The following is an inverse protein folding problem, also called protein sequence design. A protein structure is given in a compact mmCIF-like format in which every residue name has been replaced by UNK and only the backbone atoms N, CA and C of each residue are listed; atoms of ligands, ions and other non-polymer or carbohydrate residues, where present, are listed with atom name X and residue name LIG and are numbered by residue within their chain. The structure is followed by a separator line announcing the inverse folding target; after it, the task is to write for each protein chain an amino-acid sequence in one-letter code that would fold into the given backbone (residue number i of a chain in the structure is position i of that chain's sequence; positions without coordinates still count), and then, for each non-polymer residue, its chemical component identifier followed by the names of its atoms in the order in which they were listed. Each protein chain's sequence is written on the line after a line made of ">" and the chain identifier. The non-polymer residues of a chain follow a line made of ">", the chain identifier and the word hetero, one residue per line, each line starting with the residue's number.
data_IF_037174704622
#
_entry.id   IF_037174704622
#
_cell.length_a   1.000
_cell.length_b   1.000
_cell.length_c   1.000
_cell.angle_alpha   90.00
_cell.angle_beta   90.00
_cell.angle_gamma   90.00
#
_symmetry.space_group_name_H-M   'P 1'
#
loop_
_entity.id
_entity.type
_entity.pdbx_description
1 polymer ?
#
# COMPACT_ATOMS: atom_id res chain seq x y z
N UNK A 1 -51.93 -48.77 37.15
CA UNK A 1 -51.49 -47.50 36.76
C UNK A 1 -49.75 -47.32 37.35
N UNK A 2 -49.49 -46.64 35.70
CA UNK A 2 -47.79 -46.48 36.41
C UNK A 2 -47.89 -44.93 37.31
N UNK A 3 -46.75 -45.43 38.13
CA UNK A 3 -46.40 -44.84 39.24
C UNK A 3 -45.84 -43.39 38.42
N UNK A 4 -45.82 -42.27 39.38
CA UNK A 4 -45.89 -41.13 38.91
C UNK A 4 -44.29 -41.38 39.22
N UNK A 5 -43.09 -42.24 39.67
CA UNK A 5 -41.97 -42.00 39.04
C UNK A 5 -41.25 -42.63 38.06
N UNK A 6 -42.36 -43.27 37.60
CA UNK A 6 -41.97 -43.93 36.18
C UNK A 6 -42.48 -43.05 35.18
N UNK A 7 -43.09 -42.15 34.94
CA UNK A 7 -43.75 -41.35 33.92
C UNK A 7 -42.03 -39.84 34.13
N UNK A 8 -42.03 -40.02 35.46
CA UNK A 8 -40.98 -38.53 35.37
C UNK A 8 -39.87 -38.73 34.71
N UNK A 9 -39.33 -40.39 34.97
CA UNK A 9 -38.10 -41.16 34.34
C UNK A 9 -38.58 -41.32 33.10
N UNK A 10 -39.09 -41.64 32.12
CA UNK A 10 -39.33 -41.16 30.98
C UNK A 10 -39.57 -39.78 30.11
N UNK A 11 -39.76 -39.04 30.98
CA UNK A 11 -39.76 -37.68 30.54
C UNK A 11 -38.28 -37.42 30.82
N UNK A 12 -37.50 -37.33 31.67
CA UNK A 12 -36.31 -37.06 31.85
C UNK A 12 -35.33 -37.60 30.67
N UNK A 13 -35.87 -38.84 30.25
CA UNK A 13 -34.92 -39.62 29.33
C UNK A 13 -35.04 -39.12 28.09
N UNK A 14 -36.36 -38.44 27.44
CA UNK A 14 -37.02 -38.14 26.31
C UNK A 14 -36.34 -36.66 26.15
N UNK A 15 -35.57 -35.67 27.51
CA UNK A 15 -35.52 -34.68 27.46
C UNK A 15 -34.18 -34.36 27.07
N UNK A 16 -33.22 -36.12 27.75
CA UNK A 16 -31.73 -35.62 27.49
C UNK A 16 -31.79 -36.09 26.05
N UNK A 17 -32.50 -36.96 25.05
CA UNK A 17 -32.63 -37.19 24.04
C UNK A 17 -32.52 -36.47 23.06
N UNK A 18 -33.42 -34.97 23.13
CA UNK A 18 -33.96 -34.57 22.90
C UNK A 18 -32.77 -33.06 23.16
N UNK A 19 -32.34 -32.87 23.94
CA UNK A 19 -30.95 -31.53 24.32
C UNK A 19 -29.80 -32.27 23.53
N UNK A 20 -29.35 -33.85 23.43
CA UNK A 20 -28.25 -34.55 22.70
C UNK A 20 -28.72 -34.18 20.95
N UNK A 21 -29.89 -34.35 20.71
CA UNK A 21 -30.02 -34.27 19.49
C UNK A 21 -29.71 -32.18 18.80
N UNK A 22 -30.27 -31.70 20.14
CA UNK A 22 -30.24 -29.95 19.25
C UNK A 22 -28.28 -29.90 19.53
N UNK A 23 -27.85 -30.56 20.78
CA UNK A 23 -26.25 -30.18 21.02
C UNK A 23 -25.49 -30.67 19.40
N UNK A 24 -26.10 -31.74 19.40
CA UNK A 24 -25.20 -32.99 18.21
C UNK A 24 -25.51 -32.17 16.97
N UNK A 25 -27.05 -31.66 16.42
CA UNK A 25 -27.20 -31.02 15.21
C UNK A 25 -26.91 -29.49 14.92
N UNK A 26 -26.36 -28.92 16.20
CA UNK A 26 -25.72 -27.12 16.55
C UNK A 26 -24.56 -27.90 15.58
N UNK A 27 -23.73 -28.62 16.27
CA UNK A 27 -22.20 -28.77 15.73
C UNK A 27 -22.05 -29.04 13.85
N UNK A 28 -23.29 -29.35 13.35
CA UNK A 28 -23.10 -29.51 11.66
C UNK A 28 -22.98 -28.09 11.13
N UNK A 29 -22.35 -27.36 11.13
CA UNK A 29 -22.30 -26.14 10.04
C UNK A 29 -21.46 -26.96 8.92
N UNK A 30 -22.59 -27.06 7.76
CA UNK A 30 -21.86 -27.18 6.56
C UNK A 30 -21.83 -25.87 6.11
N UNK A 31 -20.29 -25.74 6.15
CA UNK A 31 -19.52 -24.65 4.85
C UNK A 31 -20.40 -24.57 3.78
N UNK A 32 -21.42 -24.27 3.77
CA UNK A 32 -22.66 -24.06 2.86
C UNK A 32 -21.52 -22.63 1.90
N UNK A 33 -20.76 -23.16 1.25
CA UNK A 33 -20.21 -22.10 -0.01
C UNK A 33 -21.65 -21.03 -0.39
N UNK A 34 -21.70 -19.43 0.30
CA UNK A 34 -22.97 -18.57 -0.37
C UNK A 34 -22.33 -17.85 -1.55
N UNK A 35 -22.40 -18.62 -2.16
CA UNK A 35 -22.65 -18.04 -3.79
C UNK A 35 -23.65 -16.51 -3.63
N UNK A 36 -22.66 -14.97 -4.03
CA UNK A 36 -23.40 -13.92 -4.23
C UNK A 36 -23.24 -13.75 -5.95
N UNK A 37 -24.64 -13.08 -6.31
CA UNK A 37 -24.58 -12.32 -7.58
C UNK A 37 -23.77 -11.22 -7.73
N UNK A 38 -23.89 -10.97 -6.34
CA UNK A 38 -23.70 -9.14 -6.24
C UNK A 38 -23.29 -8.74 -5.09
N UNK A 39 -22.95 -8.18 -3.73
CA UNK A 39 -22.31 -7.79 -2.47
C UNK A 39 -22.02 -6.03 -2.94
N UNK A 40 -22.54 -5.27 -1.70
CA UNK A 40 -22.67 -4.00 -1.26
C UNK A 40 -22.08 -4.17 -0.17
N UNK A 41 -21.07 -3.74 0.32
CA UNK A 41 -19.79 -3.14 1.37
C UNK A 41 -18.89 -2.03 0.99
N UNK A 42 -19.21 -1.92 2.59
CA UNK A 42 -17.98 -1.01 2.74
C UNK A 42 -16.49 -1.29 2.77
N UNK A 43 -16.10 -2.63 3.41
CA UNK A 43 -15.25 -3.12 3.47
C UNK A 43 -15.10 -4.29 3.17
N UNK A 44 -14.10 -5.37 2.76
CA UNK A 44 -14.18 -7.11 2.53
C UNK A 44 -12.53 -7.30 2.76
N UNK A 45 -12.18 -7.81 4.18
CA UNK A 45 -11.73 -8.56 4.61
C UNK A 45 -11.08 -10.07 4.14
N UNK A 46 -10.02 -9.77 3.33
CA UNK A 46 -9.78 -11.18 3.30
C UNK A 46 -8.74 -11.82 3.94
N UNK A 47 -8.87 -13.09 4.88
CA UNK A 47 -8.27 -13.66 6.03
C UNK A 47 -7.76 -15.28 5.44
N UNK A 48 -6.66 -15.72 6.34
CA UNK A 48 -6.38 -16.82 6.31
C UNK A 48 -7.13 -17.73 7.52
N UNK A 49 -7.15 -19.33 7.04
CA UNK A 49 -8.15 -20.00 7.77
C UNK A 49 -7.38 -19.95 9.61
N UNK A 50 -6.50 -19.25 9.88
CA UNK A 50 -6.37 -18.71 11.08
C UNK A 50 -6.48 -17.62 11.68
N UNK A 51 -7.12 -16.69 10.61
CA UNK A 51 -7.95 -15.33 11.16
C UNK A 51 -6.86 -14.28 9.96
N UNK A 52 -5.62 -14.67 9.64
CA UNK A 52 -4.03 -13.51 9.30
C UNK A 52 -4.73 -12.88 8.58
N UNK A 53 -4.91 -11.48 8.46
CA UNK A 53 -5.56 -10.54 7.38
C UNK A 53 -4.63 -10.46 6.40
N UNK A 54 -5.15 -10.17 4.97
CA UNK A 54 -3.65 -11.11 4.22
C UNK A 54 -4.55 -10.13 2.80
N UNK A 55 -5.56 -9.12 2.82
CA UNK A 55 -5.83 -8.13 1.73
C UNK A 55 -6.87 -7.33 2.23
N UNK A 56 -7.05 -6.18 2.38
CA UNK A 56 -8.47 -5.62 2.34
C UNK A 56 -8.86 -4.83 1.16
N UNK A 57 -9.99 -4.90 0.60
CA UNK A 57 -10.82 -3.76 -0.32
C UNK A 57 -11.28 -3.24 0.64
N UNK A 58 -11.63 -1.49 0.50
CA UNK A 58 -12.26 -0.69 1.40
C UNK A 58 -12.54 0.35 0.38
N UNK A 59 -13.63 1.38 1.03
CA UNK A 59 -14.02 2.61 1.02
C UNK A 59 -12.98 3.44 1.54
N UNK A 60 -12.81 4.46 1.34
CA UNK A 60 -11.58 6.08 2.14
C UNK A 60 -12.27 5.42 3.69
N UNK A 61 -13.43 5.29 4.22
CA UNK A 61 -13.28 5.76 5.30
C UNK A 61 -13.28 4.51 6.10
N UNK A 62 -13.33 3.17 5.49
CA UNK A 62 -13.41 1.88 6.33
C UNK A 62 -11.39 1.30 5.92
N UNK A 63 -11.22 2.46 5.04
CA UNK A 63 -9.89 2.10 4.67
C UNK A 63 -8.40 1.33 5.87
N UNK A 64 -7.85 0.68 5.74
CA UNK A 64 -6.64 -0.01 6.79
C UNK A 64 -6.02 1.14 6.95
N UNK A 65 -5.68 1.47 8.22
CA UNK A 65 -4.03 2.56 8.15
C UNK A 65 -2.89 2.02 7.57
N UNK A 66 -2.80 1.07 7.79
CA UNK A 66 -1.36 0.33 7.43
C UNK A 66 -0.72 -0.98 8.71
N UNK A 67 -0.12 -1.66 8.11
CA UNK A 67 0.11 -2.83 9.83
C UNK A 67 1.84 -2.96 9.43
N UNK A 68 2.77 -3.36 10.41
CA UNK A 68 3.93 -3.78 10.06
C UNK A 68 3.63 -4.55 11.77
N UNK A 69 4.87 -5.51 11.43
CA UNK A 69 4.87 -6.43 12.30
C UNK A 69 4.00 -6.52 12.97
N UNK A 70 2.68 -7.16 12.31
CA UNK A 70 1.28 -7.39 13.21
C UNK A 70 0.89 -5.70 13.89
N UNK A 71 1.32 -5.02 14.11
CA UNK A 71 1.14 -3.74 14.81
C UNK A 71 0.07 -2.36 13.41
N UNK A 72 -0.76 -1.85 13.56
CA UNK A 72 -1.60 -1.55 13.35
C UNK A 72 -1.39 -0.02 13.93
N UNK A 73 -0.93 0.75 12.48
CA UNK A 73 -0.09 2.13 12.20
C UNK A 73 -1.84 3.27 13.27
N UNK A 74 -1.27 4.15 12.90
CA UNK A 74 -2.04 5.15 13.78
C UNK A 74 -3.10 5.76 12.41
N UNK A 75 -4.22 5.86 13.17
CA UNK A 75 -5.32 5.98 11.74
C UNK A 75 -4.98 7.32 10.96
N UNK A 76 -5.14 7.33 9.93
CA UNK A 76 -5.25 8.16 9.08
C UNK A 76 -5.61 8.16 7.91
N UNK A 77 -6.26 9.24 7.30
CA UNK A 77 -6.99 8.79 6.02
C UNK A 77 -6.22 8.45 4.84
N UNK A 78 -6.86 7.72 4.11
CA UNK A 78 -6.64 6.79 2.95
C UNK A 78 -7.33 6.89 1.88
N UNK A 79 -6.68 6.74 0.67
CA UNK A 79 -7.79 6.37 -0.95
C UNK A 79 -8.47 5.51 -0.48
N UNK A 80 -9.78 5.05 -1.47
CA UNK A 80 -10.22 3.69 -1.24
C UNK A 80 -9.35 2.76 -2.34
N UNK A 81 -9.27 1.92 -2.10
CA UNK A 81 -8.42 0.84 -2.75
C UNK A 81 -8.57 -0.67 -2.26
N UNK A 82 -7.49 -1.58 -2.60
CA UNK A 82 -6.95 -2.84 -2.14
C UNK A 82 -5.49 -2.72 -1.50
N UNK A 83 -5.20 -3.07 -0.22
CA UNK A 83 -3.82 -2.97 0.36
C UNK A 83 -3.75 -4.93 0.66
N UNK A 84 -2.36 -5.30 0.55
CA UNK A 84 -1.84 -6.24 0.63
C UNK A 84 -1.10 -6.22 2.05
N UNK A 85 -1.31 -7.72 2.67
CA UNK A 85 -0.26 -8.08 3.92
C UNK A 85 0.29 -9.19 3.57
N UNK A 86 1.49 -9.45 4.22
CA UNK A 86 2.07 -10.44 4.00
C UNK A 86 1.81 -11.55 5.25
N UNK A 87 2.61 -12.91 5.69
CA UNK A 87 2.22 -13.82 6.47
C UNK A 87 2.63 -13.21 7.64
N UNK A 88 3.80 -11.80 8.15
CA UNK A 88 4.47 -11.11 9.30
C UNK A 88 3.44 -10.37 9.51
N UNK A 89 2.28 -9.86 9.02
CA UNK A 89 1.53 -8.67 8.76
C UNK A 89 2.27 -7.80 8.57
N UNK A 90 2.51 -7.42 7.99
CA UNK A 90 2.97 -5.81 7.04
C UNK A 90 2.88 -5.69 5.83
N UNK A 91 2.38 -4.35 5.63
CA UNK A 91 1.97 -4.23 4.41
C UNK A 91 2.86 -4.05 3.38
N UNK A 92 2.90 -4.83 2.08
CA UNK A 92 3.88 -5.17 1.17
C UNK A 92 2.90 -4.47 -0.25
N UNK A 93 1.94 -3.95 -0.45
CA UNK A 93 1.78 -2.99 -1.43
C UNK A 93 0.07 -2.44 -1.58
N UNK A 94 -0.18 -1.90 -2.56
CA UNK A 94 -2.01 -1.85 -2.63
C UNK A 94 -2.13 -1.27 -3.97
N UNK A 95 -3.43 -0.89 -4.51
CA UNK A 95 -4.04 -0.48 -5.48
C UNK A 95 -5.06 0.70 -4.82
N UNK A 96 -4.72 1.98 -4.87
CA UNK A 96 -5.33 2.88 -4.47
C UNK A 96 -5.75 3.85 -5.74
N UNK A 97 -7.07 4.39 -5.69
CA UNK A 97 -7.23 5.81 -6.46
C UNK A 97 -7.99 6.63 -5.72
N UNK A 98 -8.14 8.10 -6.32
CA UNK A 98 -9.15 9.14 -6.05
C UNK A 98 -9.05 10.02 -7.15
N UNK A 99 -9.83 11.09 -7.38
CA UNK A 99 -10.35 11.91 -7.92
C UNK A 99 -11.51 12.84 -7.67
N UNK A 100 -11.30 14.00 -8.09
CA UNK A 100 -11.99 14.95 -8.13
C UNK A 100 -11.27 16.50 -8.77
N UNK A 101 -12.45 17.15 -9.38
CA UNK A 101 -11.90 18.44 -10.26
C UNK A 101 -11.35 19.42 -10.12
N UNK A 102 -11.38 19.61 -8.46
CA UNK A 102 -10.67 20.39 -7.57
C UNK A 102 -9.17 20.24 -7.18
N UNK A 103 -8.65 18.66 -6.85
CA UNK A 103 -7.71 18.17 -6.01
C UNK A 103 -7.20 17.99 -6.88
N UNK A 104 -7.42 17.35 -7.96
CA UNK A 104 -6.99 16.35 -9.18
C UNK A 104 -7.27 14.94 -8.63
N UNK A 105 -6.29 13.67 -9.66
CA UNK A 105 -7.15 12.55 -9.68
C UNK A 105 -5.77 11.60 -9.52
N UNK A 106 -5.75 10.40 -8.95
CA UNK A 106 -4.66 9.94 -9.40
C UNK A 106 -5.20 8.47 -8.98
N UNK A 107 -4.02 7.17 -9.63
CA UNK A 107 -4.43 6.21 -9.13
C UNK A 107 -2.95 5.49 -9.29
N UNK A 108 -2.33 4.26 -8.25
CA UNK A 108 -1.20 3.92 -8.08
C UNK A 108 -1.33 2.36 -7.74
N UNK A 109 -0.43 1.64 -8.93
CA UNK A 109 -0.19 0.47 -8.08
C UNK A 109 1.10 0.34 -7.48
N UNK A 110 1.28 -0.19 -6.31
CA UNK A 110 2.42 -0.23 -5.63
C UNK A 110 3.29 -1.64 -4.96
N UNK A 111 4.10 -1.83 -5.57
CA UNK A 111 4.84 -3.04 -4.44
C UNK A 111 5.82 -2.49 -3.65
N UNK A 112 6.02 -3.15 -2.23
CA UNK A 112 6.70 -2.34 -1.38
C UNK A 112 8.14 -3.21 -1.92
N UNK A 113 9.09 -2.88 -0.88
CA UNK A 113 10.49 -3.46 -0.51
C UNK A 113 9.74 -4.44 0.79
N UNK A 114 9.97 -5.29 1.25
CA UNK A 114 10.32 -6.06 2.26
C UNK A 114 10.80 -5.30 3.68
N UNK A 115 9.72 -5.36 4.41
CA UNK A 115 9.63 -4.16 5.67
C UNK A 115 10.03 -2.61 5.85
N UNK A 116 9.62 -2.30 4.16
CA UNK A 116 10.12 -0.81 3.84
C UNK A 116 8.72 -0.48 2.74
N UNK A 117 8.75 0.49 2.34
CA UNK A 117 7.60 1.36 1.67
C UNK A 117 8.12 0.70 0.28
N UNK A 118 7.51 1.28 -0.67
CA UNK A 118 7.21 1.28 -2.30
C UNK A 118 8.82 1.20 -3.06
N UNK A 119 9.53 0.68 -3.77
CA UNK A 119 10.03 0.37 -4.64
C UNK A 119 9.49 0.11 -6.39
N UNK A 120 8.39 -0.16 -6.54
CA UNK A 120 7.92 0.16 -7.75
C UNK A 120 6.63 0.51 -7.47
N UNK A 121 6.23 1.40 -8.68
CA UNK A 121 4.84 1.89 -8.76
C UNK A 121 4.38 2.19 -10.32
N UNK A 122 3.20 1.82 -10.49
CA UNK A 122 2.65 1.86 -11.94
C UNK A 122 1.63 3.47 -11.44
N UNK A 123 1.95 4.42 -11.85
CA UNK A 123 0.70 5.00 -11.56
C UNK A 123 0.25 6.38 -12.83
N UNK A 124 -0.53 7.25 -12.51
CA UNK A 124 -1.37 7.86 -13.18
C UNK A 124 -1.88 9.27 -11.88
N UNK A 125 -1.31 10.67 -12.06
CA UNK A 125 -1.46 11.37 -11.35
C UNK A 125 -1.93 12.89 -12.24
N UNK A 126 -3.31 13.33 -12.08
CA UNK A 126 -3.76 15.11 -12.51
C UNK A 126 -3.46 15.68 -11.01
N UNK A 127 -3.03 16.86 -11.35
CA UNK A 127 -3.12 17.73 -10.33
C UNK A 127 -4.17 18.66 -10.53
N UNK A 128 -4.04 19.73 -9.55
CA UNK A 128 -5.72 20.91 -9.57
C UNK A 128 -5.49 21.68 -10.77
N UNK A 129 -4.21 21.85 -11.11
CA UNK A 129 -3.75 22.77 -12.87
C UNK A 129 -4.20 21.80 -13.72
N UNK A 130 -4.31 20.49 -13.93
CA UNK A 130 -4.90 19.55 -15.14
C UNK A 130 -3.41 19.40 -15.76
N UNK A 131 -2.39 19.28 -15.14
CA UNK A 131 -0.83 19.09 -15.08
C UNK A 131 -1.24 17.51 -15.25
N UNK A 132 -0.49 16.67 -16.37
CA UNK A 132 -0.55 15.16 -15.94
C UNK A 132 0.88 14.05 -16.13
N UNK A 133 0.68 13.62 -14.98
CA UNK A 133 1.84 12.41 -15.16
C UNK A 133 1.31 10.87 -15.12
N UNK A 134 2.03 10.31 -15.55
CA UNK A 134 1.86 8.88 -15.86
C UNK A 134 3.05 7.82 -16.12
N UNK A 135 3.36 6.80 -15.65
CA UNK A 135 4.06 5.99 -16.10
C UNK A 135 4.23 5.34 -14.57
N UNK A 136 5.89 3.75 -14.94
CA UNK A 136 6.43 3.41 -14.32
C UNK A 136 7.71 4.09 -13.31
N UNK A 137 7.33 3.81 -11.50
CA UNK A 137 8.54 4.39 -11.51
C UNK A 137 9.11 3.84 -10.45
N UNK A 138 10.83 3.51 -10.36
CA UNK A 138 11.32 2.89 -9.61
C UNK A 138 12.27 3.23 -8.67
N UNK A 139 12.55 3.14 -7.08
CA UNK A 139 13.45 3.78 -5.92
C UNK A 139 14.09 2.90 -5.87
N UNK A 140 15.10 3.67 -5.02
CA UNK A 140 15.87 3.01 -4.08
C UNK A 140 15.58 3.22 -2.73
N UNK A 141 15.46 2.10 -2.01
CA UNK A 141 15.63 1.98 -0.18
C UNK A 141 16.22 1.56 0.44
N UNK A 142 16.81 2.73 1.79
CA UNK A 142 17.49 2.25 2.71
C UNK A 142 17.26 1.05 3.01
N UNK A 143 18.39 0.27 3.37
CA UNK A 143 18.33 -1.16 4.04
C UNK A 143 18.10 -0.85 5.60
N UNK A 144 19.00 0.33 6.27
CA UNK A 144 19.19 0.34 7.58
C UNK A 144 17.57 0.78 8.37
N UNK A 145 17.54 1.84 7.47
CA UNK A 145 15.99 2.52 7.56
C UNK A 145 14.40 1.36 7.16
N UNK A 146 14.61 0.74 7.62
CA UNK A 146 12.97 0.29 7.47
C UNK A 146 12.00 0.93 7.94
N UNK A 147 10.67 0.60 7.42
CA UNK A 147 9.76 2.03 7.31
C UNK A 147 9.58 1.86 8.85
N UNK A 148 9.36 0.70 10.09
CA UNK A 148 8.80 0.82 11.31
C UNK A 148 10.45 1.83 12.19
N UNK A 149 11.71 1.61 11.28
CA UNK A 149 12.47 2.63 12.17
C UNK A 149 12.31 3.54 11.74
N UNK A 150 12.17 4.00 10.54
CA UNK A 150 11.78 5.46 9.91
C UNK A 150 11.21 6.00 10.84
N UNK A 151 9.88 5.38 10.81
CA UNK A 151 8.77 6.13 11.66
C UNK A 151 8.82 5.85 13.05
N UNK A 152 9.81 5.35 14.43
CA UNK A 152 10.29 5.68 15.23
C UNK A 152 11.37 6.36 15.27
N UNK A 153 12.03 6.76 14.25
CA UNK A 153 13.01 7.61 14.48
C UNK A 153 12.30 9.48 14.00
N UNK A 154 11.57 9.77 12.77
CA UNK A 154 10.80 10.58 12.50
C UNK A 154 10.06 10.98 14.09
N UNK A 155 9.45 10.29 15.03
CA UNK A 155 8.24 10.92 15.82
C UNK A 155 9.74 11.30 16.92
N UNK A 156 10.82 10.53 17.36
CA UNK A 156 11.51 11.13 18.07
C UNK A 156 12.44 12.32 17.52
N UNK A 157 13.01 12.34 16.31
CA UNK A 157 12.96 14.10 16.03
C UNK A 157 12.08 14.79 16.44
N UNK A 158 10.50 14.77 16.08
CA UNK A 158 9.71 15.67 16.21
C UNK A 158 9.80 15.87 17.72
N UNK A 159 9.49 14.87 18.44
CA UNK A 159 9.34 14.73 20.22
C UNK A 159 10.49 15.66 20.48
N UNK A 160 12.16 16.04 20.09
CA UNK A 160 12.72 16.70 20.49
C UNK A 160 12.88 18.29 19.48
N UNK A 161 11.81 18.51 18.97
CA UNK A 161 11.61 19.98 18.29
C UNK A 161 12.60 19.78 17.17
N UNK A 162 13.02 19.09 16.52
CA UNK A 162 13.72 19.32 15.08
C UNK A 162 13.19 19.25 13.99
N UNK A 163 13.14 21.12 13.75
CA UNK A 163 12.70 21.51 12.54
C UNK A 163 11.75 20.34 11.28
N UNK A 164 10.83 20.25 10.75
CA UNK A 164 10.40 19.49 9.71
C UNK A 164 11.16 19.66 8.44
N UNK A 165 11.60 21.04 7.91
CA UNK A 165 12.72 20.88 7.11
C UNK A 165 14.21 20.88 7.55
N UNK A 166 14.56 20.63 8.50
CA UNK A 166 15.46 19.51 8.60
C UNK A 166 15.48 18.56 9.09
N UNK A 167 14.44 17.65 9.29
CA UNK A 167 14.24 16.30 9.42
C UNK A 167 14.90 15.30 7.86
N UNK A 168 14.89 16.04 7.22
CA UNK A 168 15.23 15.40 5.58
C UNK A 168 16.98 15.62 5.98
N UNK A 169 17.27 16.22 5.89
CA UNK A 169 18.97 16.39 6.18
C UNK A 169 19.27 15.55 7.13
N UNK A 170 18.72 15.61 8.63
CA UNK A 170 19.24 14.70 9.37
C UNK A 170 18.96 13.21 9.59
N UNK A 171 17.85 12.90 8.59
CA UNK A 171 17.88 11.31 8.29
C UNK A 171 18.88 10.94 7.29
N UNK A 172 19.66 11.78 6.16
CA UNK A 172 20.45 11.36 5.08
C UNK A 172 21.42 11.57 5.79
N UNK A 173 22.16 12.40 6.78
CA UNK A 173 23.22 11.97 7.40
C UNK A 173 23.14 10.83 8.26
N UNK A 174 22.09 11.04 9.29
CA UNK A 174 22.09 9.07 9.89
C UNK A 174 22.04 7.87 9.02
N UNK A 175 22.03 8.35 7.53
CA UNK A 175 21.92 7.30 6.39
C UNK A 175 23.23 6.87 5.50
N UNK A 176 24.42 8.03 6.04
CA UNK A 176 25.89 8.01 5.30
C UNK A 176 25.89 8.86 4.62
N UNK A 177 24.52 9.66 4.45
CA UNK A 177 24.95 10.49 3.42
C UNK A 177 23.82 10.42 2.17
N UNK A 178 23.43 9.81 2.17
CA UNK A 178 22.53 9.17 1.15
C UNK A 178 20.92 9.12 1.25
N UNK A 179 19.82 9.41 0.90
CA UNK A 179 18.39 9.53 0.77
C UNK A 179 18.19 8.23 1.39
N UNK A 180 17.03 8.41 2.18
CA UNK A 180 16.50 7.67 2.57
C UNK A 180 15.50 6.80 1.62
N UNK A 181 15.53 7.61 0.65
CA UNK A 181 14.49 6.57 -0.81
C UNK A 181 15.36 7.58 -1.88
N UNK A 182 15.46 6.95 -2.87
CA UNK A 182 15.86 7.93 -4.30
C UNK A 182 15.00 7.13 -5.08
N UNK A 183 14.30 7.96 -6.23
CA UNK A 183 13.97 7.76 -7.69
C UNK A 183 14.75 7.26 -8.21
N UNK A 184 14.97 5.92 -8.82
CA UNK A 184 16.23 5.69 -9.69
C UNK A 184 15.82 5.53 -10.96
N UNK A 185 14.98 4.99 -11.41
CA UNK A 185 13.87 5.04 -12.80
C UNK A 185 12.19 5.77 -12.89
N UNK A 186 12.24 6.78 -13.83
CA UNK A 186 11.09 6.95 -14.31
C UNK A 186 10.78 6.53 -15.67
N UNK A 187 9.35 5.94 -16.19
CA UNK A 187 9.16 5.74 -17.58
C UNK A 187 7.94 6.27 -17.62
N UNK A 188 7.48 7.20 -19.06
CA UNK A 188 6.61 7.66 -19.12
C UNK A 188 6.19 8.88 -19.37
N UNK A 189 5.07 9.95 -19.12
CA UNK A 189 4.76 10.89 -19.54
C UNK A 189 4.90 11.73 -18.12
N UNK A 190 5.97 13.06 -17.98
CA UNK A 190 6.11 13.73 -16.89
C UNK A 190 5.18 15.21 -16.96
N UNK A 191 5.49 15.98 -16.18
CA UNK A 191 4.37 17.44 -16.10
C UNK A 191 4.88 18.05 -16.69
N UNK A 192 6.05 17.99 -17.41
CA UNK A 192 6.27 18.78 -18.65
C UNK A 192 6.26 18.37 -19.76
N UNK A 193 5.34 17.24 -20.05
CA UNK A 193 4.62 17.04 -21.17
C UNK A 193 5.69 16.40 -22.36
N UNK A 194 6.83 15.87 -21.25
CA UNK A 194 8.15 14.89 -22.30
C UNK A 194 7.68 13.60 -21.84
N UNK A 195 7.69 12.55 -22.51
CA UNK A 195 7.35 11.09 -22.70
C UNK A 195 9.17 10.37 -23.13
N UNK A 196 8.99 9.07 -21.82
CA UNK A 196 10.46 8.78 -22.33
C UNK A 196 11.00 7.96 -20.55
N UNK A 197 12.26 7.80 -21.23
CA UNK A 197 12.84 6.65 -20.16
C UNK A 197 13.92 7.81 -19.23
N UNK A 198 13.83 8.07 -17.85
CA UNK A 198 14.76 8.55 -16.85
C UNK A 198 15.38 7.68 -16.25
N UNK A 199 16.72 8.45 -15.77
CA UNK A 199 17.55 7.51 -15.44
C UNK A 199 18.04 8.33 -14.02
N UNK A 200 18.13 8.42 -13.05
CA UNK A 200 19.18 8.83 -11.83
C UNK A 200 20.14 8.05 -11.22
N UNK A 201 20.71 9.01 -10.49
CA UNK A 201 21.91 7.95 -10.10
C UNK A 201 21.55 7.84 -8.14
N UNK A 202 22.36 7.07 -7.71
CA UNK A 202 22.26 6.77 -6.61
C UNK A 202 21.43 7.81 -5.57
N UNK A 203 21.57 9.02 -5.45
CA UNK A 203 21.41 10.48 -4.96
C UNK A 203 20.09 11.01 -5.51
N UNK A 204 19.53 10.55 -6.18
CA UNK A 204 18.02 11.10 -7.29
C UNK A 204 18.73 11.78 -7.99
N UNK A 205 19.58 12.12 -8.71
CA UNK A 205 20.15 12.97 -9.37
C UNK A 205 19.98 12.53 -11.03
N UNK A 206 19.19 13.32 -11.91
CA UNK A 206 19.40 13.10 -13.53
C UNK A 206 20.49 12.57 -13.93
N UNK A 207 21.03 11.39 -14.80
CA UNK A 207 22.08 11.02 -15.16
C UNK A 207 21.58 10.59 -16.87
N UNK A 208 20.44 9.90 -17.26
CA UNK A 208 20.69 9.68 -18.72
C UNK A 208 19.27 10.45 -18.43
N UNK A 209 18.46 11.34 -19.62
CA UNK A 209 17.02 10.95 -20.29
C UNK A 209 16.87 10.69 -21.71
N UNK A 210 16.30 9.70 -22.27
CA UNK A 210 15.63 9.64 -23.39
C UNK A 210 14.46 9.79 -24.27
N UNK A 211 13.79 10.71 -24.40
CA UNK A 211 12.70 11.21 -24.63
C UNK A 211 12.11 12.38 -26.05
N UNK A 212 10.63 11.89 -25.82
CA UNK A 212 10.06 13.00 -26.89
C UNK A 212 10.27 14.03 -25.96
N UNK A 213 10.17 15.75 -26.40
CA UNK A 213 9.65 16.58 -25.76
C UNK A 213 8.72 17.41 -26.32
N UNK A 214 7.71 17.87 -25.72
CA UNK A 214 7.03 18.85 -25.94
C UNK A 214 6.50 19.34 -27.20
N UNK A 215 7.57 19.25 -28.03
CA UNK A 215 8.13 19.77 -29.30
C UNK A 215 7.84 18.78 -30.69
N UNK A 216 7.74 17.56 -30.04
CA UNK A 216 7.53 16.31 -30.79
C UNK A 216 8.69 15.97 -31.45
N UNK A 217 10.39 16.44 -30.59
CA UNK A 217 11.42 16.13 -31.20
C UNK A 217 12.17 15.46 -29.91
N UNK A 218 12.99 14.07 -30.82
CA UNK A 218 13.86 13.14 -29.78
C UNK A 218 14.89 14.24 -28.77
N UNK A 219 15.48 13.52 -27.71
CA UNK A 219 16.09 13.90 -27.15
C UNK A 219 16.79 12.91 -26.26
N UNK A 220 18.45 12.98 -26.46
CA UNK A 220 19.04 11.93 -25.41
C UNK A 220 20.36 12.54 -24.92
N UNK A 221 19.99 12.47 -23.75
CA UNK A 221 20.95 13.37 -22.92
C UNK A 221 21.66 12.59 -21.78
N UNK A 222 23.03 13.00 -21.57
CA UNK A 222 24.11 12.50 -20.60
C UNK A 222 23.93 13.59 -19.55
N UNK A 223 24.00 13.79 -18.70
CA UNK A 223 23.97 14.84 -17.44
C UNK A 223 25.47 14.50 -15.88
N UNK A 224 26.46 14.91 -16.00
CA UNK A 224 27.18 15.12 -14.97
C UNK A 224 25.98 14.81 -13.38
N UNK A 225 27.36 14.68 -12.62
CA UNK A 225 26.34 14.77 -11.13
C UNK A 225 25.83 15.93 -10.66
N UNK A 226 26.34 16.98 -11.03
CA UNK A 226 25.90 18.40 -11.08
C UNK A 226 24.47 18.84 -11.67
N UNK A 227 24.18 17.84 -12.64
CA UNK A 227 22.68 17.65 -13.38
C UNK A 227 23.40 18.47 -14.78
N UNK A 228 24.42 18.88 -14.82
CA UNK A 228 24.81 19.76 -15.94
C UNK A 228 25.01 18.85 -17.19
N UNK A 229 24.45 19.44 -18.72
CA UNK A 229 24.70 18.68 -19.83
C UNK A 229 26.02 18.60 -20.40
N UNK A 230 26.61 16.88 -20.67
CA UNK A 230 28.03 16.76 -20.52
C UNK A 230 27.83 16.12 -22.55
N UNK A 231 26.15 15.80 -22.88
CA UNK A 231 26.05 15.31 -24.12
C UNK A 231 24.75 15.15 -24.46
N UNK A 232 24.50 15.86 -25.83
CA UNK A 232 23.22 15.35 -26.43
C UNK A 232 23.09 15.35 -27.99
N UNK A 233 22.33 14.27 -27.86
CA UNK A 233 21.88 14.08 -29.73
C UNK A 233 20.58 14.27 -29.79
N UNK A 234 20.56 15.06 -31.05
CA UNK A 234 19.28 15.57 -31.66
C UNK A 234 18.89 15.27 -32.92
N UNK A 235 17.50 15.02 -33.63
CA UNK A 235 17.47 14.81 -34.50
C UNK A 235 18.26 15.95 -35.41
N UNK A 236 19.20 15.87 -36.32
CA UNK A 236 19.16 16.76 -37.31
C UNK A 236 18.23 17.24 -38.29
#
# INVERSE_FOLDING_TARGET
>A
MPTNSFILKLYAISLTFILGYIILSGFTSDVTSNEFKEITVERINVVEPDGTLVMVISNSKKQHPGMFDGEVLEERVRPPGVIFFNEEQDEVGGLIYYGNEKEGAGMALSLDQYKNDQVVQIQYQRNAEGKQQYGLNVWDRSHTYTLPHLITTLDSLKKQGVPRKSIIDTLQRMNGGKPISAQRLFTGKNYDEEVGVFIKDELGNPRIKIYIDKNNEPRFQILNQSGELVKELTSE
#
